data_IF_670506378181
#
_entry.id   IF_670506378181
#
_cell.length_a   1.000
_cell.length_b   1.000
_cell.length_c   1.000
_cell.angle_alpha   90.00
_cell.angle_beta   90.00
_cell.angle_gamma   90.00
#
_symmetry.space_group_name_H-M   'P 1'
#
loop_
_entity.id
_entity.type
_entity.pdbx_description
1 polymer ?
#
# COMPACT_ATOMS: atom_id res chain seq x y z
N UNK A 1 71.04 3.75 -25.72
CA UNK A 1 71.51 3.87 -27.01
C UNK A 1 70.55 4.43 -27.93
N UNK A 2 70.38 5.70 -28.07
CA UNK A 2 71.01 6.48 -29.17
C UNK A 2 69.90 6.23 -30.62
N UNK A 3 69.17 6.98 -30.90
CA UNK A 3 68.67 7.70 -32.55
C UNK A 3 68.03 6.74 -33.37
N UNK A 4 67.35 7.56 -34.21
CA UNK A 4 67.78 8.66 -34.78
C UNK A 4 65.59 9.34 -35.69
N UNK A 5 65.71 10.36 -36.19
CA UNK A 5 65.09 10.99 -37.03
C UNK A 5 64.91 10.36 -38.57
N UNK A 6 63.80 10.54 -38.47
CA UNK A 6 63.73 11.15 -40.46
C UNK A 6 62.52 11.85 -40.48
N UNK A 7 62.15 12.80 -40.80
CA UNK A 7 61.45 13.92 -40.88
C UNK A 7 61.19 13.51 -43.05
N UNK A 8 59.60 13.41 -42.96
CA UNK A 8 59.87 13.79 -44.74
C UNK A 8 58.43 14.71 -44.56
N UNK A 9 58.82 15.91 -45.40
CA UNK A 9 57.97 17.21 -45.78
C UNK A 9 57.72 16.56 -47.36
N UNK A 10 56.27 16.98 -47.62
CA UNK A 10 55.64 16.89 -48.69
C UNK A 10 54.38 17.43 -49.06
N UNK A 11 54.31 18.80 -49.49
CA UNK A 11 53.42 19.97 -50.46
C UNK A 11 52.05 19.37 -50.54
N UNK A 12 51.58 20.64 -50.65
CA UNK A 12 50.36 21.48 -50.30
C UNK A 12 49.49 21.09 -52.02
N UNK A 13 48.08 20.50 -51.73
CA UNK A 13 47.35 21.07 -53.07
C UNK A 13 45.70 21.73 -52.59
N UNK A 14 45.87 22.64 -52.55
CA UNK A 14 44.44 23.04 -52.18
C UNK A 14 43.19 22.85 -53.67
N UNK A 15 42.45 22.15 -53.10
CA UNK A 15 40.89 22.25 -53.84
C UNK A 15 40.21 23.00 -53.06
N UNK A 16 39.50 24.36 -53.65
CA UNK A 16 38.49 24.85 -52.74
C UNK A 16 36.84 23.59 -53.15
N UNK A 17 36.48 23.18 -51.99
CA UNK A 17 35.16 22.88 -52.47
C UNK A 17 34.37 24.09 -50.78
N UNK A 18 33.78 24.53 -51.95
CA UNK A 18 32.53 25.60 -51.41
C UNK A 18 31.43 25.21 -50.90
N UNK A 19 31.44 24.72 -49.15
CA UNK A 19 29.91 24.34 -48.23
C UNK A 19 29.16 25.09 -48.20
N UNK A 20 27.79 25.06 -49.00
CA UNK A 20 26.73 25.51 -48.56
C UNK A 20 26.73 25.46 -47.44
N UNK A 21 26.60 26.57 -46.51
CA UNK A 21 26.39 26.70 -44.90
C UNK A 21 24.64 26.43 -45.31
N UNK A 22 23.81 25.28 -45.01
CA UNK A 22 22.63 25.24 -44.56
C UNK A 22 22.74 25.50 -42.88
N UNK A 23 21.89 26.16 -42.43
CA UNK A 23 21.69 26.49 -40.74
C UNK A 23 20.89 25.06 -40.86
N UNK A 24 21.32 24.11 -40.23
CA UNK A 24 20.66 23.09 -39.03
C UNK A 24 19.87 23.65 -38.30
N UNK A 25 18.91 24.29 -38.24
CA UNK A 25 17.85 24.26 -37.14
C UNK A 25 17.76 23.00 -36.24
N UNK A 26 18.86 22.46 -35.29
CA UNK A 26 17.96 21.50 -34.34
C UNK A 26 17.14 22.35 -33.43
N UNK A 27 16.09 21.86 -34.09
CA UNK A 27 14.96 22.00 -32.76
C UNK A 27 15.04 20.98 -31.62
N UNK A 28 15.89 21.40 -30.34
CA UNK A 28 15.51 20.63 -29.30
C UNK A 28 14.35 21.04 -29.13
N UNK A 29 14.01 20.09 -29.26
CA UNK A 29 12.65 19.81 -28.21
C UNK A 29 12.74 20.08 -27.04
N UNK A 30 12.76 21.46 -26.54
CA UNK A 30 11.94 21.44 -24.90
C UNK A 30 11.42 20.42 -24.58
N UNK A 31 12.10 18.97 -24.01
CA UNK A 31 11.17 18.58 -22.84
C UNK A 31 11.10 19.60 -22.05
N UNK A 32 9.81 19.49 -22.13
CA UNK A 32 8.92 20.36 -20.64
C UNK A 32 9.33 19.29 -19.62
N UNK A 33 10.00 19.53 -18.44
CA UNK A 33 10.23 18.80 -17.50
C UNK A 33 9.21 18.94 -16.31
N UNK A 34 8.11 19.50 -16.80
CA UNK A 34 7.12 19.51 -16.16
C UNK A 34 5.84 18.35 -15.79
N UNK A 35 5.85 17.99 -14.65
CA UNK A 35 5.27 16.41 -14.41
C UNK A 35 3.81 16.81 -15.41
N UNK A 36 3.09 15.49 -15.89
CA UNK A 36 2.06 15.65 -16.79
C UNK A 36 0.75 16.03 -15.46
N UNK A 37 0.12 17.16 -15.73
CA UNK A 37 -0.88 17.20 -14.94
C UNK A 37 -1.85 16.32 -14.50
N UNK A 38 -2.84 15.76 -13.15
CA UNK A 38 -3.34 15.31 -13.10
C UNK A 38 -4.69 15.77 -12.16
N UNK A 39 -5.85 16.06 -12.67
CA UNK A 39 -6.70 16.89 -12.34
C UNK A 39 -7.26 16.31 -11.06
N UNK A 40 -7.38 17.53 -9.82
CA UNK A 40 -8.08 17.24 -8.79
C UNK A 40 -9.35 17.76 -8.99
N UNK A 41 -10.36 17.32 -8.86
CA UNK A 41 -12.09 17.21 -8.33
C UNK A 41 -12.21 18.52 -7.77
N UNK A 42 -12.76 19.27 -7.96
CA UNK A 42 -13.59 20.14 -6.49
C UNK A 42 -14.48 19.38 -5.55
N UNK A 43 -14.55 19.78 -4.91
CA UNK A 43 -15.41 19.36 -3.53
C UNK A 43 -16.47 19.58 -3.65
N UNK A 44 -18.22 18.58 -3.88
CA UNK A 44 -19.22 19.39 -4.10
C UNK A 44 -19.56 20.51 -2.51
N UNK A 45 -20.90 21.32 -3.29
CA UNK A 45 -21.08 22.41 -2.21
C UNK A 45 -21.77 21.85 -1.02
N UNK A 46 -21.24 22.03 0.03
CA UNK A 46 -21.63 22.04 1.71
C UNK A 46 -20.70 20.87 2.25
N UNK A 47 -20.01 19.84 1.14
CA UNK A 47 -19.18 18.47 1.60
C UNK A 47 -18.03 19.40 2.18
N UNK A 48 -17.18 18.20 3.37
CA UNK A 48 -16.30 18.62 3.67
C UNK A 48 -15.03 16.94 4.44
N UNK A 49 -14.13 17.07 4.12
CA UNK A 49 -13.25 16.82 4.74
C UNK A 49 -14.01 15.53 6.09
N UNK A 50 -13.25 14.16 5.73
CA UNK A 50 -13.64 12.98 6.93
C UNK A 50 -11.99 12.88 7.87
N UNK A 51 -11.24 13.90 7.63
CA UNK A 51 -10.21 13.48 8.50
C UNK A 51 -10.16 13.63 9.98
N UNK A 52 -9.70 12.64 10.50
CA UNK A 52 -10.39 12.39 12.17
C UNK A 52 -11.72 12.36 11.78
N UNK A 53 -12.76 11.79 11.02
CA UNK A 53 -14.26 11.24 11.59
C UNK A 53 -14.25 10.42 12.37
N UNK A 54 -15.21 11.01 13.25
CA UNK A 54 -15.61 10.18 14.63
C UNK A 54 -17.03 9.73 14.25
N UNK A 55 -17.43 8.87 14.97
CA UNK A 55 -19.10 7.86 14.72
C UNK A 55 -19.26 7.50 15.82
N UNK A 56 -20.90 7.70 16.15
CA UNK A 56 -21.35 7.48 17.35
C UNK A 56 -20.76 5.82 17.58
N UNK A 57 -20.67 5.60 19.01
CA UNK A 57 -19.97 4.64 19.73
C UNK A 57 -21.37 3.07 19.20
N UNK A 58 -20.79 1.93 19.10
CA UNK A 58 -20.90 1.27 19.12
C UNK A 58 -21.32 -0.30 20.35
N UNK A 59 -21.63 -0.50 20.78
CA UNK A 59 -21.64 -1.77 21.67
C UNK A 59 -21.44 -2.63 21.17
N UNK A 60 -21.25 -2.92 20.14
CA UNK A 60 -21.45 -4.16 19.29
C UNK A 60 -21.78 -4.23 17.56
N UNK A 61 -20.55 -4.34 17.36
CA UNK A 61 -20.23 -3.89 15.21
C UNK A 61 -20.71 -5.05 14.91
N UNK A 62 -21.98 -4.86 13.69
CA UNK A 62 -22.35 -6.12 13.42
C UNK A 62 -21.81 -5.88 11.79
N UNK A 63 -21.25 -6.81 11.69
CA UNK A 63 -20.59 -7.02 10.49
C UNK A 63 -21.46 -7.82 8.98
N UNK A 64 -21.32 -7.71 7.98
CA UNK A 64 -21.98 -8.28 7.01
C UNK A 64 -20.67 -8.15 5.68
N UNK A 65 -19.86 -9.77 5.74
CA UNK A 65 -18.78 -10.06 4.58
C UNK A 65 -19.12 -10.60 3.70
N UNK A 66 -18.81 -9.96 2.71
CA UNK A 66 -18.62 -10.20 1.15
C UNK A 66 -17.61 -10.38 0.11
N UNK A 67 -17.46 -12.16 0.05
CA UNK A 67 -16.38 -12.78 -0.16
C UNK A 67 -15.90 -13.63 0.50
N UNK A 68 -16.03 -14.65 0.59
CA UNK A 68 -15.61 -15.67 1.26
C UNK A 68 -14.10 -16.45 0.95
N UNK A 69 -13.62 -16.22 -0.03
CA UNK A 69 -12.32 -16.74 -0.77
C UNK A 69 -11.75 -16.88 0.49
N UNK A 70 -10.21 -17.48 0.62
CA UNK A 70 -8.80 -17.14 0.63
C UNK A 70 -9.31 -16.49 2.30
N UNK A 71 -8.71 -15.09 1.74
CA UNK A 71 -9.05 -13.70 2.56
C UNK A 71 -9.87 -13.79 3.59
N UNK A 72 -11.51 -13.76 2.35
CA UNK A 72 -13.01 -13.83 3.72
C UNK A 72 -13.05 -14.64 4.75
N UNK A 73 -12.75 -16.25 4.08
CA UNK A 73 -12.68 -17.27 4.54
C UNK A 73 -11.72 -17.07 6.55
N UNK A 74 -10.72 -16.81 5.94
CA UNK A 74 -9.72 -16.65 7.43
C UNK A 74 -10.06 -14.82 8.23
N UNK A 75 -10.98 -13.97 7.25
CA UNK A 75 -11.25 -13.06 8.14
C UNK A 75 -12.73 -13.63 9.19
N UNK A 76 -13.57 -14.59 8.77
CA UNK A 76 -14.46 -14.93 9.19
C UNK A 76 -13.83 -15.77 11.01
N UNK A 77 -12.91 -16.62 10.37
CA UNK A 77 -11.78 -17.08 11.66
C UNK A 77 -11.54 -16.20 12.56
N UNK A 78 -11.17 -14.92 11.92
CA UNK A 78 -10.64 -14.27 13.42
C UNK A 78 -11.65 -13.51 13.76
N UNK A 79 -12.70 -13.03 13.06
CA UNK A 79 -13.69 -12.32 13.42
C UNK A 79 -14.38 -12.90 14.50
N UNK A 80 -14.27 -14.14 14.51
CA UNK A 80 -14.93 -15.04 16.25
C UNK A 80 -13.86 -15.07 17.10
N UNK A 81 -12.95 -14.04 17.49
CA UNK A 81 -12.18 -14.08 18.19
C UNK A 81 -11.94 -12.50 18.62
N UNK A 82 -12.38 -12.02 18.28
CA UNK A 82 -12.70 -10.39 18.34
C UNK A 82 -13.86 -9.84 19.06
N UNK A 83 -13.80 -9.64 20.52
CA UNK A 83 -14.58 -9.23 21.09
C UNK A 83 -15.72 -7.55 20.93
N UNK A 84 -16.91 -7.59 20.95
CA UNK A 84 -17.26 -6.66 20.73
C UNK A 84 -18.00 -6.33 18.48
N UNK A 85 -16.89 -7.63 18.25
CA UNK A 85 -17.59 -7.93 17.02
C UNK A 85 -18.48 -9.19 16.37
N UNK A 86 -20.05 -9.18 15.89
CA UNK A 86 -20.74 -9.80 15.67
C UNK A 86 -20.85 -10.08 14.08
N UNK A 87 -20.70 -11.14 13.53
CA UNK A 87 -20.90 -11.11 12.04
C UNK A 87 -22.75 -11.36 12.09
N UNK A 88 -23.23 -10.80 11.19
CA UNK A 88 -24.72 -10.75 10.87
C UNK A 88 -25.38 -11.42 9.42
N UNK A 89 -24.08 -10.86 8.38
CA UNK A 89 -24.81 -11.34 7.06
C UNK A 89 -23.39 -12.08 6.35
N UNK A 90 -23.20 -13.20 5.22
CA UNK A 90 -22.13 -13.33 4.93
C UNK A 90 -22.55 -13.92 3.32
N UNK A 91 -21.95 -13.44 2.58
CA UNK A 91 -22.30 -13.49 1.36
C UNK A 91 -21.27 -13.82 0.25
N UNK A 92 -21.08 -14.47 -1.04
CA UNK A 92 -20.56 -15.32 -1.76
C UNK A 92 -21.34 -15.49 -2.80
N UNK A 93 -20.88 -15.63 -4.41
CA UNK A 93 -21.27 -15.67 -5.06
C UNK A 93 -21.42 -17.37 -5.53
N UNK A 94 -20.61 -18.11 -5.02
CA UNK A 94 -20.58 -19.69 -4.39
C UNK A 94 -21.21 -19.62 -3.33
N UNK A 95 -22.51 -20.55 -3.70
CA UNK A 95 -22.94 -21.48 -2.43
C UNK A 95 -22.11 -22.51 -1.10
N UNK A 96 -20.85 -22.89 -1.92
CA UNK A 96 -19.75 -23.67 -1.15
C UNK A 96 -19.10 -22.90 -0.29
N UNK A 97 -18.65 -21.56 -0.87
CA UNK A 97 -18.23 -20.56 0.23
C UNK A 97 -18.94 -20.56 1.37
N UNK A 98 -20.01 -19.91 1.14
CA UNK A 98 -20.59 -19.35 2.19
C UNK A 98 -20.74 -20.95 3.42
N UNK A 99 -20.97 -22.13 3.20
CA UNK A 99 -21.73 -22.68 3.51
C UNK A 99 -20.43 -23.59 4.48
N UNK A 100 -19.23 -23.44 3.85
CA UNK A 100 -17.61 -22.96 4.80
C UNK A 100 -17.90 -21.88 5.76
N UNK A 101 -17.81 -21.10 5.81
CA UNK A 101 -18.36 -20.11 6.61
C UNK A 101 -19.37 -20.17 7.53
N UNK A 102 -20.10 -20.48 7.17
CA UNK A 102 -21.38 -21.26 7.87
C UNK A 102 -20.37 -21.95 9.11
N UNK A 103 -19.75 -23.18 8.92
CA UNK A 103 -19.37 -23.72 9.88
C UNK A 103 -18.31 -23.65 10.45
N UNK A 104 -17.81 -22.44 10.27
CA UNK A 104 -16.46 -21.58 10.98
C UNK A 104 -17.49 -21.19 12.36
N UNK A 105 -18.71 -20.75 12.27
CA UNK A 105 -19.45 -19.88 12.73
C UNK A 105 -20.09 -20.85 13.97
N UNK A 106 -20.99 -22.21 13.44
CA UNK A 106 -20.96 -23.23 13.96
C UNK A 106 -20.40 -23.82 14.82
N UNK A 107 -18.62 -23.99 14.16
CA UNK A 107 -18.13 -24.57 15.18
C UNK A 107 -17.20 -23.56 16.49
N UNK A 108 -17.29 -22.13 16.35
CA UNK A 108 -16.98 -21.27 17.22
C UNK A 108 -18.61 -21.23 18.23
N UNK A 109 -19.52 -22.07 18.57
CA UNK A 109 -20.89 -22.21 19.10
C UNK A 109 -21.63 -21.45 18.87
N UNK A 110 -21.68 -20.49 17.60
CA UNK A 110 -22.52 -19.32 17.35
C UNK A 110 -23.34 -19.34 16.45
N UNK A 111 -25.00 -19.35 16.29
CA UNK A 111 -26.08 -19.39 15.33
C UNK A 111 -25.70 -19.24 14.00
N UNK A 112 -26.00 -20.11 12.90
CA UNK A 112 -26.30 -19.20 11.14
C UNK A 112 -26.29 -18.16 11.01
N UNK A 113 -25.89 -17.44 10.30
CA UNK A 113 -26.42 -16.03 10.11
C UNK A 113 -27.13 -16.21 8.53
N UNK A 114 -27.70 -14.95 8.52
CA UNK A 114 -28.21 -14.72 7.03
C UNK A 114 -27.32 -15.14 6.00
N UNK A 115 -27.66 -15.75 4.96
CA UNK A 115 -26.33 -15.50 3.71
C UNK A 115 -27.12 -15.40 2.10
N UNK A 116 -26.36 -14.53 1.34
CA UNK A 116 -26.45 -13.89 -0.29
C UNK A 116 -26.25 -14.94 -0.93
N UNK A 117 -26.75 -15.55 -1.64
CA UNK A 117 -25.23 -16.60 -3.21
C UNK A 117 -26.15 -16.76 -4.14
N UNK A 118 -25.71 -16.95 -4.99
CA UNK A 118 -26.29 -17.66 -6.60
C UNK A 118 -26.04 -16.41 -7.51
N UNK A 119 -26.33 -15.04 -7.13
CA UNK A 119 -26.66 -13.87 -7.84
C UNK A 119 -25.45 -12.80 -7.89
N UNK A 120 -24.69 -12.23 -9.07
CA UNK A 120 -23.90 -11.28 -8.68
C UNK A 120 -24.27 -10.20 -8.01
N UNK A 121 -25.51 -10.10 -7.71
CA UNK A 121 -26.34 -8.41 -6.99
C UNK A 121 -26.45 -9.17 -6.05
N UNK A 122 -25.89 -10.43 -5.24
CA UNK A 122 -26.94 -10.89 -3.89
C UNK A 122 -26.37 -9.78 -2.73
N UNK A 123 -25.23 -9.14 -3.03
CA UNK A 123 -24.38 -8.64 -1.98
C UNK A 123 -25.05 -7.12 -1.59
N UNK A 124 -25.99 -6.82 -2.61
CA UNK A 124 -26.70 -5.19 -2.68
C UNK A 124 -27.64 -5.92 -1.05
N UNK A 125 -28.65 -6.77 -1.11
CA UNK A 125 -29.17 -7.15 -0.33
C UNK A 125 -29.11 -7.12 1.37
N UNK A 126 -27.77 -7.46 1.16
CA UNK A 126 -26.88 -7.59 2.53
C UNK A 126 -26.57 -6.11 2.98
N UNK A 127 -26.05 -5.37 1.91
CA UNK A 127 -25.81 -3.60 2.35
C UNK A 127 -26.72 -3.01 2.59
N UNK A 128 -28.28 -3.96 2.32
CA UNK A 128 -29.61 -3.03 2.78
C UNK A 128 -30.15 -3.12 4.09
N UNK A 129 -29.61 -4.29 4.59
CA UNK A 129 -30.11 -4.99 6.27
C UNK A 129 -29.66 -3.92 6.98
N UNK A 130 -30.79 -3.59 8.09
CA UNK A 130 -30.66 -2.31 9.23
C UNK A 130 -29.69 -3.29 10.11
N UNK A 131 -29.46 -4.71 10.07
CA UNK A 131 -28.74 -5.29 11.67
C UNK A 131 -27.03 -5.12 11.15
N UNK A 132 -27.04 -4.56 10.08
CA UNK A 132 -25.36 -4.35 9.69
C UNK A 132 -25.00 -2.66 9.66
N UNK A 133 -23.81 -3.10 10.29
CA UNK A 133 -23.04 -1.60 10.80
C UNK A 133 -22.09 -1.32 10.17
N UNK A 134 -20.71 -2.84 9.56
CA UNK A 134 -19.94 -2.97 8.62
C UNK A 134 -20.05 -3.43 7.89
N UNK A 135 -19.81 -3.42 7.09
CA UNK A 135 -19.29 -4.04 5.46
C UNK A 135 -18.06 -4.55 4.76
N UNK A 136 -17.43 -5.77 5.29
CA UNK A 136 -16.26 -6.15 4.97
C UNK A 136 -16.17 -7.08 3.79
N UNK A 137 -15.65 -6.20 2.64
CA UNK A 137 -15.18 -6.65 0.94
C UNK A 137 -13.94 -7.24 1.10
N UNK A 138 -14.02 -8.35 0.36
CA UNK A 138 -13.42 -9.00 -0.01
C UNK A 138 -12.88 -9.93 -1.19
N UNK A 139 -13.72 -9.13 -2.05
CA UNK A 139 -14.24 -9.73 -3.23
C UNK A 139 -12.64 -10.23 -4.33
N UNK A 140 -12.95 -9.87 -5.52
CA UNK A 140 -11.83 -9.28 -6.77
C UNK A 140 -11.66 -8.19 -6.84
N UNK A 141 -10.86 -7.48 -6.91
CA UNK A 141 -10.28 -5.89 -7.29
C UNK A 141 -11.17 -5.18 -8.07
N UNK A 142 -12.00 -5.70 -8.95
CA UNK A 142 -13.43 -4.70 -9.87
C UNK A 142 -14.21 -4.33 -9.39
N UNK A 143 -14.68 -5.43 -8.04
CA UNK A 143 -16.01 -5.15 -7.58
C UNK A 143 -16.14 -4.75 -6.02
N UNK A 144 -14.71 -4.08 -5.55
CA UNK A 144 -14.42 -3.52 -4.12
C UNK A 144 -14.70 -2.06 -4.35
N UNK A 145 -14.72 -1.46 -5.06
CA UNK A 145 -15.35 0.14 -5.57
C UNK A 145 -16.67 -0.16 -5.81
N UNK A 146 -17.52 -0.58 -6.03
CA UNK A 146 -19.06 -0.80 -6.57
C UNK A 146 -19.74 -1.22 -5.39
N UNK A 147 -18.92 -1.96 -4.66
CA UNK A 147 -19.38 -2.67 -3.74
C UNK A 147 -19.28 -1.61 -2.42
N UNK A 148 -18.66 -1.27 -2.26
CA UNK A 148 -18.16 -0.15 -1.36
C UNK A 148 -18.57 1.25 -1.21
N UNK A 149 -19.16 1.64 -2.64
CA UNK A 149 -19.78 2.81 -3.00
C UNK A 149 -21.76 2.80 -2.24
N UNK A 150 -21.94 0.97 -2.81
CA UNK A 150 -22.74 0.95 -2.47
C UNK A 150 -23.31 0.71 -1.13
N UNK A 151 -22.83 0.16 -0.77
CA UNK A 151 -22.70 0.12 1.23
C UNK A 151 -22.71 1.61 1.65
N UNK A 152 -21.85 2.58 1.73
CA UNK A 152 -21.62 3.98 2.13
C UNK A 152 -23.22 4.56 1.56
N UNK A 153 -23.90 4.16 0.72
CA UNK A 153 -25.16 4.97 0.49
C UNK A 153 -25.93 4.43 0.99
N UNK A 154 -26.18 3.41 1.69
CA UNK A 154 -26.84 2.50 2.42
C UNK A 154 -26.42 2.75 3.92
N UNK A 155 -25.72 3.44 4.24
CA UNK A 155 -25.11 4.40 5.22
C UNK A 155 -24.46 3.24 6.47
N UNK A 156 -23.94 2.15 5.60
CA UNK A 156 -22.63 1.58 6.52
C UNK A 156 -21.78 1.67 6.08
N UNK A 157 -20.58 1.70 7.54
CA UNK A 157 -19.02 1.98 7.65
C UNK A 157 -18.12 0.50 6.51
N UNK A 158 -17.56 0.94 5.95
CA UNK A 158 -17.13 0.03 4.85
C UNK A 158 -15.23 -0.84 5.40
N UNK A 159 -14.94 -1.71 5.21
CA UNK A 159 -13.90 -1.99 5.57
C UNK A 159 -13.90 -2.60 3.94
N UNK A 160 -12.45 -2.56 3.33
CA UNK A 160 -12.47 -3.26 2.00
C UNK A 160 -10.85 -4.10 1.87
N UNK A 161 -10.72 -5.18 1.03
CA UNK A 161 -9.04 -5.63 0.83
C UNK A 161 -8.72 -4.76 0.08
N UNK A 162 -6.95 -4.91 0.00
CA UNK A 162 -6.28 -4.58 -1.24
C UNK A 162 -6.53 -4.85 -2.39
N UNK A 163 -6.01 -4.29 -3.71
CA UNK A 163 -6.31 -2.75 -3.69
C UNK A 163 -8.09 -2.15 -3.74
N UNK A 164 -8.01 -1.26 -2.83
CA UNK A 164 -9.54 -0.57 -2.74
C UNK A 164 -9.92 0.16 -3.94
N UNK A 165 -9.34 0.37 -4.85
CA UNK A 165 -9.42 1.01 -6.33
C UNK A 165 -8.37 0.91 -6.73
N UNK A 166 -8.96 0.66 -8.21
CA UNK A 166 -7.84 0.21 -9.38
C UNK A 166 -7.68 1.64 -10.47
N UNK A 167 -8.72 2.54 -10.49
CA UNK A 167 -8.25 3.76 -11.24
C UNK A 167 -8.83 5.30 -10.78
N UNK A 168 -8.50 6.28 -11.32
CA UNK A 168 -8.50 7.67 -10.38
C UNK A 168 -9.71 8.23 -9.95
N UNK A 169 -10.96 7.64 -11.12
CA UNK A 169 -12.47 7.79 -10.81
C UNK A 169 -12.89 6.77 -10.03
N UNK A 170 -12.32 5.96 -9.59
CA UNK A 170 -12.94 4.58 -8.49
C UNK A 170 -12.29 5.65 -6.98
N UNK A 171 -11.30 6.30 -7.01
CA UNK A 171 -10.46 6.62 -5.86
C UNK A 171 -11.20 7.92 -5.41
N UNK A 172 -11.50 8.94 -6.67
CA UNK A 172 -12.43 10.02 -6.38
C UNK A 172 -14.00 9.85 -5.50
N UNK A 173 -14.55 8.57 -6.51
CA UNK A 173 -15.39 8.56 -6.10
C UNK A 173 -16.31 7.60 -4.57
N UNK A 174 -14.79 6.94 -4.11
CA UNK A 174 -14.69 6.49 -2.67
C UNK A 174 -14.65 7.75 -1.82
N UNK A 175 -14.02 8.72 -1.89
CA UNK A 175 -13.62 9.79 -1.45
C UNK A 175 -14.82 10.95 -0.99
N UNK A 176 -15.40 10.70 -2.19
CA UNK A 176 -16.96 11.71 -2.54
C UNK A 176 -17.81 10.90 -1.49
N UNK A 177 -17.93 9.59 -2.03
CA UNK A 177 -19.24 8.75 -1.04
C UNK A 177 -18.92 9.17 0.74
N UNK A 178 -17.26 8.74 0.73
CA UNK A 178 -17.50 8.73 2.23
C UNK A 178 -17.86 9.97 2.95
N UNK A 179 -16.91 11.06 1.97
CA UNK A 179 -17.43 12.80 2.52
C UNK A 179 -18.74 12.69 2.98
N UNK A 180 -19.47 12.13 1.51
CA UNK A 180 -20.92 12.98 1.67
C UNK A 180 -21.44 12.08 2.70
N UNK A 181 -21.15 10.72 2.52
CA UNK A 181 -22.12 10.14 3.73
C UNK A 181 -21.57 9.91 5.16
N UNK A 182 -20.39 10.69 5.31
CA UNK A 182 -20.09 10.62 6.90
C UNK A 182 -20.03 9.03 7.29
N UNK A 183 -19.58 8.46 6.31
CA UNK A 183 -19.29 6.73 6.87
C UNK A 183 -17.59 6.55 6.63
N UNK A 184 -17.36 6.15 7.84
CA UNK A 184 -15.49 5.33 7.33
C UNK A 184 -15.28 4.29 5.92
N UNK A 185 -14.59 4.84 5.81
CA UNK A 185 -14.17 3.46 4.19
C UNK A 185 -12.57 3.36 4.47
N UNK A 186 -12.34 2.41 5.05
CA UNK A 186 -10.84 1.71 5.29
C UNK A 186 -10.69 0.64 4.37
N UNK A 187 -9.14 1.05 3.96
CA UNK A 187 -8.65 -0.37 3.13
C UNK A 187 -7.69 -1.07 3.91
N UNK A 188 -7.85 -2.53 4.18
CA UNK A 188 -7.21 -3.44 4.88
C UNK A 188 -5.72 -3.59 4.60
N UNK A 189 -4.97 -2.80 4.79
CA UNK A 189 -3.42 -2.90 4.77
C UNK A 189 -3.11 -3.06 5.57
N UNK A 190 -2.86 -4.55 6.13
CA UNK A 190 -2.40 -4.87 7.36
C UNK A 190 -0.90 -5.08 7.59
N UNK A 191 0.03 -4.30 6.42
CA UNK A 191 1.50 -4.30 6.38
C UNK A 191 1.86 -3.45 7.45
N UNK A 192 0.68 -2.47 7.77
CA UNK A 192 1.28 -1.11 8.56
C UNK A 192 0.62 -1.75 9.94
N UNK A 193 0.53 -2.79 10.35
CA UNK A 193 0.36 -3.50 11.76
C UNK A 193 1.28 -4.76 12.09
N UNK A 194 2.27 -5.09 11.28
CA UNK A 194 3.14 -5.77 11.36
C UNK A 194 4.04 -5.09 12.19
N UNK A 195 4.66 -6.41 13.01
CA UNK A 195 5.47 -5.39 14.47
C UNK A 195 6.72 -4.83 14.31
N UNK A 196 7.43 -5.16 13.39
CA UNK A 196 8.46 -4.33 13.14
C UNK A 196 8.04 -2.98 12.50
N UNK A 197 7.20 -2.85 11.65
CA UNK A 197 6.65 -1.95 10.75
C UNK A 197 6.02 -1.00 12.16
N UNK A 198 5.47 -1.10 12.84
CA UNK A 198 4.50 -0.62 14.01
C UNK A 198 5.32 -0.09 14.66
N UNK A 199 6.15 -0.83 15.48
CA UNK A 199 7.34 -0.69 16.45
C UNK A 199 7.88 0.33 15.92
N UNK A 200 8.63 0.10 14.17
CA UNK A 200 9.21 1.13 13.77
C UNK A 200 8.25 2.64 13.90
N UNK A 201 7.16 2.56 13.17
CA UNK A 201 6.13 3.80 13.02
C UNK A 201 6.73 4.54 14.13
N UNK A 202 6.31 3.56 15.87
CA UNK A 202 6.33 4.37 17.00
C UNK A 202 8.20 5.02 17.56
N UNK A 203 8.96 4.57 16.97
CA UNK A 203 10.51 5.27 16.99
C UNK A 203 10.22 6.30 16.29
N UNK A 204 10.02 6.47 14.41
CA UNK A 204 10.23 7.52 13.94
C UNK A 204 8.92 8.64 14.72
N UNK A 205 7.75 9.01 14.97
CA UNK A 205 7.08 9.43 15.68
C UNK A 205 7.88 10.10 16.60
N UNK A 206 8.59 9.32 17.61
CA UNK A 206 9.01 10.11 18.77
C UNK A 206 10.43 10.65 18.52
N UNK A 207 10.80 10.71 16.93
CA UNK A 207 11.97 11.33 16.38
C UNK A 207 13.17 10.39 16.86
N UNK A 208 13.67 9.31 17.08
CA UNK A 208 14.45 8.85 17.04
C UNK A 208 15.58 8.43 16.02
N UNK A 209 14.76 8.25 14.61
CA UNK A 209 15.66 8.57 13.76
C UNK A 209 15.70 9.70 12.90
N UNK A 210 15.26 10.92 13.40
CA UNK A 210 15.72 12.54 13.75
C UNK A 210 14.22 12.44 12.14
N UNK A 211 14.77 13.71 11.36
CA UNK A 211 13.72 13.49 10.07
C UNK A 211 13.47 12.29 8.94
N UNK A 212 12.77 11.58 9.09
CA UNK A 212 13.10 10.35 8.07
C UNK A 212 12.80 11.83 6.49
N UNK A 213 13.70 10.79 5.72
CA UNK A 213 14.27 12.05 4.33
C UNK A 213 13.72 11.13 2.70
N UNK A 214 13.90 9.67 3.28
CA UNK A 214 13.77 8.72 2.41
C UNK A 214 12.86 7.46 3.00
N UNK A 215 11.97 6.59 1.67
CA UNK A 215 12.00 5.71 2.34
C UNK A 215 11.36 4.59 1.29
N UNK A 216 12.04 3.56 1.09
CA UNK A 216 11.80 2.74 0.64
C UNK A 216 10.65 1.10 0.59
N UNK A 217 9.50 0.73 -0.06
CA UNK A 217 8.88 0.00 0.31
C UNK A 217 9.14 -0.93 -1.53
N UNK A 218 8.18 -2.01 -1.05
CA UNK A 218 7.99 -2.92 -2.32
C UNK A 218 6.82 -3.72 -2.17
N UNK A 219 6.31 -4.60 -3.11
CA UNK A 219 5.53 -5.74 -3.44
C UNK A 219 6.48 -6.70 -4.31
N UNK A 220 7.40 -7.67 -3.90
CA UNK A 220 8.07 -8.59 -4.13
C UNK A 220 7.52 -10.05 -3.84
N UNK A 221 6.59 -10.99 -4.93
CA UNK A 221 6.57 -11.48 -3.88
C UNK A 221 6.08 -12.73 -5.58
N UNK A 222 7.19 -13.64 -5.71
CA UNK A 222 6.63 -14.95 -6.51
C UNK A 222 5.19 -15.23 -6.08
N UNK A 223 4.51 -15.24 -7.22
CA UNK A 223 3.42 -15.84 -7.01
C UNK A 223 3.48 -16.89 -7.86
N UNK A 224 3.98 -17.84 -8.17
CA UNK A 224 3.95 -19.03 -9.01
C UNK A 224 3.05 -20.19 -8.54
N UNK A 225 3.00 -20.25 -7.60
CA UNK A 225 2.48 -21.36 -6.39
C UNK A 225 1.12 -20.93 -6.09
N UNK A 226 0.65 -19.78 -6.70
CA UNK A 226 -0.76 -19.08 -6.21
C UNK A 226 -1.57 -18.76 -6.92
N UNK A 227 -1.09 -18.29 -8.31
CA UNK A 227 -2.03 -18.13 -9.25
C UNK A 227 -3.09 -18.52 -9.44
N UNK A 228 -2.83 -19.76 -9.34
CA UNK A 228 -4.60 -20.81 -9.17
C UNK A 228 -5.47 -20.86 -8.21
N UNK A 229 -4.93 -20.44 -7.02
CA UNK A 229 -6.13 -20.25 -6.52
C UNK A 229 -6.84 -19.10 -6.24
N UNK A 230 -6.51 -18.25 -7.18
CA UNK A 230 -7.43 -17.15 -7.09
C UNK A 230 -9.06 -17.58 -8.46
N UNK A 231 -10.00 -17.55 -8.00
CA UNK A 231 -10.96 -18.31 -8.41
C UNK A 231 -10.33 -17.18 -10.18
N UNK A 232 -11.02 -18.22 -11.43
CA UNK A 232 -10.53 -18.11 -12.24
C UNK A 232 -9.48 -17.38 -13.03
N UNK A 233 -8.45 -17.43 -11.93
CA UNK A 233 -7.15 -16.61 -12.32
C UNK A 233 -7.32 -15.31 -12.63
N UNK A 234 -8.36 -14.51 -12.09
CA UNK A 234 -8.71 -13.35 -12.15
C UNK A 234 -7.43 -12.11 -11.67
N UNK A 235 -6.32 -12.76 -11.27
CA UNK A 235 -5.62 -11.63 -10.41
C UNK A 235 -4.40 -11.79 -11.78
N UNK A 236 -4.14 -13.04 -11.93
CA UNK A 236 -3.58 -13.24 -13.47
C UNK A 236 -3.68 -12.69 -14.60
N UNK A 237 -5.27 -12.76 -14.51
CA UNK A 237 -5.61 -12.23 -15.98
C UNK A 237 -5.58 -10.54 -16.12
N UNK A 238 -5.58 -10.04 -14.27
CA UNK A 238 -5.42 -8.22 -14.32
C UNK A 238 -3.61 -8.00 -14.70
N UNK A 239 -3.32 -8.70 -14.19
CA UNK A 239 -2.14 -8.40 -14.70
C UNK A 239 -1.28 -8.85 -16.20
N UNK A 240 -1.80 -9.39 -16.58
CA UNK A 240 -1.63 -9.84 -17.96
C UNK A 240 -2.45 -8.59 -18.69
N UNK A 241 -3.26 -7.64 -18.34
CA UNK A 241 -4.11 -6.73 -19.12
C UNK A 241 -3.69 -4.87 -18.64
N UNK A 242 -3.12 -4.82 -17.36
CA UNK A 242 -2.38 -4.05 -17.22
C UNK A 242 -1.25 -3.57 -16.65
N UNK A 243 -0.68 -2.43 -16.77
CA UNK A 243 1.16 -2.10 -16.93
C UNK A 243 1.19 -1.42 -15.87
N UNK A 244 2.59 -1.66 -14.59
CA UNK A 244 2.64 -0.21 -13.79
C UNK A 244 3.13 -0.82 -12.49
N UNK A 245 2.99 -0.40 -11.55
CA UNK A 245 2.58 -0.86 -9.99
C UNK A 245 1.80 -0.98 -9.56
N UNK A 246 0.71 -2.40 -10.47
CA UNK A 246 -0.62 -3.02 -10.04
C UNK A 246 -0.82 -3.13 -8.53
N UNK A 247 -0.11 -3.38 -7.59
CA UNK A 247 -0.32 -3.84 -6.46
C UNK A 247 0.53 -3.24 -5.50
N UNK A 248 0.74 -1.47 -5.12
CA UNK A 248 1.68 -0.94 -4.35
C UNK A 248 1.34 -1.12 -2.88
N UNK A 249 0.24 -0.99 -2.46
CA UNK A 249 -0.03 -0.74 -0.95
C UNK A 249 0.56 -1.23 -0.04
N UNK A 250 1.40 -2.80 0.16
CA UNK A 250 1.71 -3.19 0.99
C UNK A 250 3.46 -2.45 1.00
N UNK A 251 3.88 -2.16 0.00
CA UNK A 251 5.20 -1.57 0.33
C UNK A 251 4.99 0.17 0.49
N UNK A 252 3.81 0.75 -0.13
CA UNK A 252 3.85 2.23 -0.10
C UNK A 252 2.83 2.70 1.22
N UNK A 253 2.08 1.76 1.68
CA UNK A 253 1.71 1.92 3.08
C UNK A 253 2.13 2.37 4.36
N UNK A 254 2.83 1.75 4.76
CA UNK A 254 4.00 1.51 6.02
C UNK A 254 4.93 2.64 5.61
N UNK A 255 5.46 2.98 4.38
CA UNK A 255 6.49 3.81 4.25
C UNK A 255 5.52 5.43 4.43
N UNK A 256 4.20 5.77 3.90
CA UNK A 256 3.43 6.88 3.98
C UNK A 256 3.10 7.25 5.08
N UNK A 257 2.95 6.22 6.12
CA UNK A 257 3.20 6.60 7.78
C UNK A 257 4.01 7.38 8.28
N UNK A 258 5.01 6.56 8.12
CA UNK A 258 6.40 6.44 8.55
C UNK A 258 7.09 8.16 8.01
N UNK A 259 6.54 8.73 6.80
CA UNK A 259 6.73 10.15 6.13
C UNK A 259 5.51 10.76 6.66
N UNK A 260 4.63 10.64 6.90
CA UNK A 260 3.39 11.55 7.67
C UNK A 260 2.44 11.62 6.19
N UNK A 261 2.74 11.16 5.54
CA UNK A 261 1.70 11.39 4.23
C UNK A 261 0.70 12.33 4.53
N UNK A 262 -0.07 13.37 4.08
CA UNK A 262 -1.15 13.69 4.82
C UNK A 262 -1.81 14.21 6.08
N UNK A 263 -0.68 14.00 6.79
CA UNK A 263 -0.12 14.11 8.24
C UNK A 263 0.69 14.99 8.34
N UNK A 264 0.98 16.12 7.46
CA UNK A 264 2.21 16.70 6.92
C UNK A 264 2.88 17.00 6.44
N UNK A 265 2.45 16.24 5.56
CA UNK A 265 3.84 15.92 4.00
C UNK A 265 2.69 15.57 3.36
N UNK A 266 2.88 16.11 2.20
CA UNK A 266 2.22 15.10 0.54
C UNK A 266 3.11 14.63 -1.06
N UNK A 267 2.31 13.55 -1.55
CA UNK A 267 3.19 13.51 -2.55
C UNK A 267 2.51 14.54 -3.66
N UNK A 268 3.99 14.73 -4.38
CA UNK A 268 3.92 15.89 -5.22
C UNK A 268 4.00 15.07 -6.60
N UNK A 269 5.12 14.10 -7.03
CA UNK A 269 5.20 13.77 -8.48
C UNK A 269 5.69 12.62 -7.97
N UNK A 270 5.37 11.60 -9.23
CA UNK A 270 6.25 10.01 -9.34
C UNK A 270 6.72 10.44 -10.81
N UNK A 271 7.95 9.49 -10.75
CA UNK A 271 8.42 8.69 -12.31
C UNK A 271 8.33 7.49 -12.21
N UNK A 272 7.85 6.79 -13.14
CA UNK A 272 8.10 5.07 -13.28
C UNK A 272 8.61 4.51 -14.21
N UNK A 273 9.25 3.12 -14.03
CA UNK A 273 10.65 2.90 -15.22
C UNK A 273 9.64 1.26 -15.17
N UNK A 274 9.46 0.71 -15.80
CA UNK A 274 9.52 -0.96 -15.81
C UNK A 274 10.45 -1.76 -16.93
N UNK A 275 10.82 -2.83 -16.45
CA UNK A 275 11.47 -4.25 -17.76
C UNK A 275 10.15 -4.25 -18.37
N UNK A 276 10.98 -5.06 -19.77
CA UNK A 276 9.00 -5.99 -20.38
C UNK A 276 9.11 -7.01 -19.37
N UNK A 277 7.74 -7.63 -20.17
CA UNK A 277 7.24 -8.88 -19.35
C UNK A 277 7.73 -10.28 -19.95
N UNK A 278 9.28 -10.62 -19.94
CA UNK A 278 9.37 -11.34 -20.39
C UNK A 278 9.34 -12.92 -19.41
N UNK A 279 9.30 -13.04 -18.08
CA UNK A 279 8.92 -14.35 -17.27
C UNK A 279 7.01 -14.02 -17.03
N UNK A 280 6.57 -13.01 -16.93
CA UNK A 280 5.15 -12.81 -16.94
C UNK A 280 4.01 -13.26 -18.01
N UNK A 281 4.93 -13.24 -19.40
CA UNK A 281 4.48 -14.23 -20.57
C UNK A 281 4.45 -15.39 -20.85
N UNK A 282 5.68 -16.10 -20.09
CA UNK A 282 5.61 -17.75 -19.56
C UNK A 282 4.83 -18.09 -18.37
N UNK A 283 4.58 -17.14 -17.32
CA UNK A 283 3.54 -17.51 -16.68
C UNK A 283 2.67 -17.64 -16.79
N UNK A 284 2.09 -16.82 -17.56
CA UNK A 284 0.55 -16.58 -18.20
C UNK A 284 0.29 -17.69 -19.33
N UNK A 285 1.17 -17.91 -20.03
CA UNK A 285 0.91 -19.68 -21.67
C UNK A 285 1.06 -20.90 -20.04
N UNK A 286 1.79 -20.94 -19.13
CA UNK A 286 2.08 -22.07 -18.08
C UNK A 286 0.43 -22.10 -17.75
N UNK A 287 -0.07 -20.87 -16.54
CA UNK A 287 -1.04 -20.72 -15.85
C UNK A 287 -2.55 -21.63 -16.99
N UNK A 288 -2.56 -20.21 -18.22
CA UNK A 288 -3.30 -20.46 -19.04
C UNK A 288 -3.69 -21.10 -20.17
N UNK A 289 -2.46 -21.87 -20.30
CA UNK A 289 -2.42 -22.31 -21.95
C UNK A 289 -2.77 -21.64 -23.05
N UNK A 290 -3.22 -20.24 -22.73
CA UNK A 290 -3.09 -19.21 -23.73
C UNK A 290 -1.47 -18.71 -24.50
N UNK A 291 -1.58 -17.85 -25.49
CA UNK A 291 -0.57 -17.20 -25.56
C UNK A 291 -0.08 -16.05 -24.93
N UNK A 292 1.09 -15.52 -24.46
CA UNK A 292 0.85 -14.41 -23.34
C UNK A 292 2.18 -13.09 -24.03
N UNK A 293 1.55 -13.43 -25.69
CA UNK A 293 2.60 -12.14 -25.89
C UNK A 293 2.29 -11.07 -25.85
N UNK A 294 1.05 -10.21 -25.92
CA UNK A 294 0.71 -9.21 -25.44
C UNK A 294 0.30 -9.08 -23.78
N UNK A 295 0.92 -9.69 -23.18
CA UNK A 295 0.87 -9.50 -21.74
C UNK A 295 1.78 -7.81 -21.61
N UNK A 296 0.63 -7.05 -20.70
CA UNK A 296 1.06 -5.88 -20.39
C UNK A 296 1.94 -5.80 -19.61
N UNK A 297 2.07 -5.80 -18.09
CA UNK A 297 2.87 -6.12 -16.41
C UNK A 297 4.23 -6.33 -16.90
N UNK A 298 4.88 -5.49 -16.60
CA UNK A 298 6.62 -5.62 -16.31
C UNK A 298 6.95 -6.09 -15.49
N UNK A 299 8.02 -7.58 -15.73
CA UNK A 299 7.96 -8.31 -14.53
C UNK A 299 8.59 -7.41 -13.43
N UNK A 300 9.65 -6.01 -13.38
CA UNK A 300 9.49 -5.07 -12.31
C UNK A 300 9.41 -4.13 -13.17
N UNK A 301 8.70 -3.33 -11.86
CA UNK A 301 8.38 -1.97 -12.11
C UNK A 301 8.37 -1.20 -10.68
N UNK A 302 9.54 0.23 -11.05
CA UNK A 302 10.08 0.72 -10.07
C UNK A 302 9.38 2.45 -10.22
N UNK A 303 9.07 2.45 -9.15
CA UNK A 303 8.44 4.00 -9.27
C UNK A 303 9.30 5.09 -7.89
N UNK A 304 9.31 6.39 -8.61
CA UNK A 304 10.46 7.38 -7.36
C UNK A 304 9.16 7.84 -7.75
N UNK A 305 9.09 8.31 -6.13
CA UNK A 305 8.26 10.14 -5.44
C UNK A 305 9.22 11.03 -5.23
N UNK A 306 8.38 12.03 -5.13
CA UNK A 306 8.98 13.23 -4.61
C UNK A 306 7.96 13.76 -3.89
N UNK A 307 8.15 13.97 -2.68
CA UNK A 307 6.88 14.38 -1.67
C UNK A 307 7.10 16.40 -1.42
N UNK A 308 6.16 17.19 -1.35
CA UNK A 308 6.05 18.33 -0.57
C UNK A 308 7.20 18.95 0.34
N UNK A 309 7.34 18.54 1.36
CA UNK A 309 8.60 18.67 2.02
C UNK A 309 9.77 18.37 1.21
N UNK A 310 10.40 17.77 0.33
CA UNK A 310 11.62 17.28 -0.11
C UNK A 310 12.24 16.04 0.03
N UNK A 311 11.03 15.15 0.57
CA UNK A 311 11.28 13.60 1.13
C UNK A 311 10.92 12.88 -0.74
N UNK A 312 11.64 11.62 -0.71
CA UNK A 312 11.76 10.46 -1.61
C UNK A 312 10.87 9.63 -0.96
N UNK A 313 10.30 8.48 -2.05
CA UNK A 313 10.11 7.47 -1.66
C UNK A 313 9.69 6.65 -3.16
N UNK A 314 10.55 5.31 -2.74
CA UNK A 314 10.84 4.07 -3.97
C UNK A 314 9.66 3.02 -3.50
N UNK A 315 9.60 2.82 -4.73
CA UNK A 315 8.41 1.62 -4.67
C UNK A 315 8.43 0.66 -5.89
N UNK A 316 8.73 -0.70 -5.54
CA UNK A 316 9.21 -1.93 -6.04
C UNK A 316 7.65 -2.84 -6.33
N UNK A 317 7.43 -3.02 -7.33
CA UNK A 317 6.67 -4.32 -7.57
C UNK A 317 6.94 -5.23 -8.59
N UNK A 318 6.95 -6.87 -8.29
CA UNK A 318 8.00 -8.18 -9.57
C UNK A 318 7.10 -8.99 -8.30
N UNK A 319 5.86 -9.91 -9.35
CA UNK A 319 5.36 -10.97 -8.85
C UNK A 319 5.48 -12.23 -9.83
N UNK A 320 6.54 -12.52 -10.89
CA UNK A 320 7.05 -13.12 -11.43
C UNK A 320 8.18 -13.83 -11.49
N UNK A 321 8.67 -12.95 -10.66
CA UNK A 321 10.74 -13.30 -11.20
C UNK A 321 10.93 -14.57 -9.37
N UNK A 322 11.99 -15.40 -9.45
CA UNK A 322 12.61 -15.92 -8.68
C UNK A 322 13.09 -14.75 -7.49
N UNK A 323 12.34 -13.89 -6.88
CA UNK A 323 12.99 -13.51 -5.86
C UNK A 323 12.36 -14.22 -4.42
N UNK A 324 13.30 -13.55 -3.19
CA UNK A 324 12.83 -13.81 -1.85
C UNK A 324 11.78 -12.93 -1.47
N UNK A 325 10.73 -13.72 -0.97
CA UNK A 325 9.98 -12.63 -0.87
C UNK A 325 10.22 -11.12 -0.22
N UNK A 326 9.86 -9.88 -0.34
CA UNK A 326 10.08 -8.53 0.20
C UNK A 326 9.03 -7.62 0.42
N UNK A 327 8.80 -6.72 1.17
CA UNK A 327 8.49 -5.62 1.24
C UNK A 327 9.15 -4.26 1.16
N UNK A 328 10.54 -4.48 1.29
CA UNK A 328 11.61 -3.51 1.64
C UNK A 328 11.61 -3.20 2.92
N UNK A 329 10.59 -2.33 2.96
CA UNK A 329 10.96 -1.14 4.46
C UNK A 329 11.86 -0.72 5.15
N UNK A 330 12.16 0.25 4.74
CA UNK A 330 13.63 0.59 4.66
C UNK A 330 13.48 2.01 4.81
N UNK A 331 13.82 2.86 6.06
CA UNK A 331 13.22 4.23 6.50
C UNK A 331 15.10 5.05 6.75
N UNK A 332 15.37 5.95 6.30
CA UNK A 332 16.10 6.87 6.06
C UNK A 332 16.09 8.14 6.85
N UNK A 333 16.56 7.95 8.38
CA UNK A 333 16.61 9.11 8.86
C UNK A 333 18.43 9.90 9.01
N UNK A 334 17.56 11.30 9.56
CA UNK A 334 19.00 12.12 9.66
C UNK A 334 20.07 11.44 10.74
N UNK A 335 19.42 10.74 11.59
CA UNK A 335 19.91 10.40 13.04
C UNK A 335 19.95 8.84 13.05
N UNK A 336 19.37 8.16 12.09
CA UNK A 336 19.30 6.63 12.00
C UNK A 336 18.51 5.83 10.68
N UNK A 337 18.58 4.43 10.66
CA UNK A 337 18.31 4.16 9.58
C UNK A 337 16.85 2.89 9.97
N UNK A 338 16.17 2.55 10.02
CA UNK A 338 15.62 1.32 9.90
C UNK A 338 15.61 0.45 8.57
N UNK A 339 15.89 -0.88 8.72
CA UNK A 339 15.33 -1.96 7.57
C UNK A 339 14.85 -3.21 7.90
N UNK A 340 13.90 -3.81 7.24
CA UNK A 340 13.13 -5.35 7.43
C UNK A 340 13.54 -6.02 6.60
N UNK A 341 13.93 -5.98 5.20
CA UNK A 341 13.85 -7.21 4.71
C UNK A 341 15.95 -6.96 3.52
N UNK A 342 16.20 -8.01 3.64
CA UNK A 342 16.48 -9.18 4.02
C UNK A 342 16.38 -9.39 5.33
N UNK A 343 16.98 -8.29 6.70
CA UNK A 343 17.29 -8.80 7.59
C UNK A 343 16.45 -7.31 8.32
N UNK A 344 16.14 -7.75 9.28
CA UNK A 344 15.68 -7.16 10.38
C UNK A 344 17.11 -6.40 11.23
N UNK A 345 16.86 -4.56 11.42
CA UNK A 345 18.10 -4.03 11.44
C UNK A 345 17.38 -2.42 12.05
N UNK A 346 18.40 -1.89 12.87
CA UNK A 346 18.41 -0.36 13.47
C UNK A 346 20.03 0.15 13.05
N UNK A 347 20.02 0.98 12.75
CA UNK A 347 21.44 2.14 12.67
C UNK A 347 20.86 3.26 13.25
N UNK A 348 21.26 3.25 14.73
CA UNK A 348 21.64 4.89 15.01
C UNK A 348 22.97 5.37 15.59
N UNK A 349 22.33 6.96 15.26
CA UNK A 349 23.84 7.43 15.82
C UNK A 349 23.47 7.37 17.52
N UNK A 350 25.02 7.03 17.84
CA UNK A 350 24.98 6.67 19.41
C UNK A 350 24.94 7.69 19.98
N UNK A 351 24.56 9.00 19.80
CA UNK A 351 24.13 10.19 20.55
C UNK A 351 22.86 10.17 20.42
N UNK A 352 21.63 9.91 19.61
CA UNK A 352 20.20 9.57 19.34
C UNK A 352 19.57 8.78 20.66
N UNK A 353 20.61 7.92 21.17
CA UNK A 353 20.19 6.72 22.23
C UNK A 353 20.57 6.91 23.59
N UNK A 354 20.30 7.40 24.39
CA UNK A 354 20.55 6.81 25.79
C UNK A 354 21.11 5.95 26.29
N UNK A 355 22.35 6.23 27.12
CA UNK A 355 23.24 4.74 27.05
C UNK A 355 22.73 3.37 28.72
N UNK A 356 21.43 4.16 28.90
CA UNK A 356 20.72 3.36 29.87
C UNK A 356 19.59 2.90 28.67
N UNK A 357 19.48 3.11 27.69
CA UNK A 357 18.05 2.13 27.01
C UNK A 357 18.35 0.94 26.00
N UNK A 358 19.86 0.99 25.96
CA UNK A 358 20.21 -0.35 25.23
C UNK A 358 21.28 -1.18 25.92
N UNK A 359 21.57 -2.42 25.93
CA UNK A 359 22.84 -3.15 26.44
C UNK A 359 24.12 -2.78 25.03
N UNK A 360 24.89 -3.02 25.78
CA UNK A 360 26.28 -2.24 25.02
C UNK A 360 26.19 -1.55 23.77
N UNK A 361 26.09 -0.28 24.35
CA UNK A 361 25.53 1.35 24.23
C UNK A 361 27.15 1.69 23.24
N UNK A 362 28.35 1.16 23.56
CA UNK A 362 29.40 1.66 22.83
C UNK A 362 29.86 1.14 21.67
N UNK A 363 28.96 -0.26 21.43
CA UNK A 363 29.05 -0.42 20.07
C UNK A 363 27.99 0.01 19.07
N UNK A 364 27.10 1.03 19.24
CA UNK A 364 26.46 1.95 18.63
C UNK A 364 27.30 2.79 17.48
N UNK A 365 26.93 2.52 16.15
CA UNK A 365 27.96 2.94 15.14
C UNK A 365 26.49 3.61 14.13
N UNK A 366 27.09 4.98 13.78
CA UNK A 366 26.10 5.71 12.48
C UNK A 366 26.67 4.91 11.13
N UNK A 367 27.33 3.31 10.88
CA UNK A 367 28.11 3.33 9.67
C UNK A 367 27.60 1.67 10.15
N UNK A 368 27.19 0.73 11.11
CA UNK A 368 26.98 -0.59 11.18
C UNK A 368 25.52 -0.68 11.86
N UNK A 369 25.09 -2.01 11.88
CA UNK A 369 23.46 -2.51 12.33
C UNK A 369 23.99 -2.72 13.83
N UNK A 370 22.76 -2.18 14.71
CA UNK A 370 23.54 -2.11 16.13
C UNK A 370 23.15 -3.74 16.63
N UNK A 371 24.12 -4.40 17.35
CA UNK A 371 24.03 -5.54 17.78
C UNK A 371 22.67 -6.29 18.04
N UNK A 372 22.26 -7.09 18.24
CA UNK A 372 20.73 -8.08 18.44
C UNK A 372 20.12 -8.29 19.88
N UNK A 373 21.09 -7.93 20.43
CA UNK A 373 20.31 -7.80 21.98
C UNK A 373 20.14 -6.18 22.25
N UNK A 374 21.20 -4.88 21.71
CA UNK A 374 20.44 -4.04 21.66
C UNK A 374 18.84 -3.32 20.70
N UNK A 375 18.91 -4.01 19.45
CA UNK A 375 18.07 -4.09 18.86
C UNK A 375 16.29 -4.65 19.61
N UNK A 376 16.91 -5.75 20.27
CA UNK A 376 15.34 -6.08 20.79
C UNK A 376 14.94 -5.47 22.26
N UNK A 377 16.10 -4.69 22.99
CA UNK A 377 16.19 -3.72 23.80
C UNK A 377 15.11 -2.46 23.21
N UNK A 378 15.23 -2.16 22.72
CA UNK A 378 15.04 -0.83 21.59
C UNK A 378 14.05 -1.37 21.29
N UNK A 379 13.22 -2.12 20.49
CA UNK A 379 12.05 -2.63 20.05
C UNK A 379 11.11 -3.12 21.01
N UNK A 380 11.59 -3.52 22.31
CA UNK A 380 10.48 -3.67 23.65
C UNK A 380 10.22 -2.40 24.39
N UNK A 381 11.29 -1.92 24.09
CA UNK A 381 10.97 -0.13 24.63
C UNK A 381 10.16 0.59 23.53
N UNK A 382 9.91 0.50 22.21
CA UNK A 382 9.66 1.52 21.71
C UNK A 382 7.95 0.53 21.35
N UNK A 383 7.52 -0.55 21.76
CA UNK A 383 6.77 -1.54 21.42
C UNK A 383 5.29 -0.96 21.54
N UNK A 384 4.30 -0.65 20.58
CA UNK A 384 3.09 0.17 20.92
C UNK A 384 2.25 -0.73 21.94
N UNK A 385 1.60 -0.04 22.79
CA UNK A 385 0.46 -0.71 23.51
C UNK A 385 0.29 -1.69 22.97
N UNK A 386 -0.89 -1.53 21.76
CA UNK A 386 -1.71 -2.65 21.36
C UNK A 386 -0.84 -4.19 21.14
N UNK A 387 0.49 -4.35 20.22
CA UNK A 387 1.39 -5.38 20.75
C UNK A 387 1.42 -5.56 22.02
N UNK A 388 1.84 -5.49 22.87
CA UNK A 388 1.62 -5.59 24.54
C UNK A 388 0.70 -5.76 24.83
N UNK A 389 -0.89 -5.70 24.63
CA UNK A 389 -1.79 -6.05 24.71
C UNK A 389 -2.25 -7.35 23.93
N UNK A 390 -1.71 -7.77 22.70
CA UNK A 390 -2.41 -8.07 21.93
C UNK A 390 -1.47 -9.07 20.93
N UNK A 391 -0.11 -9.21 20.69
CA UNK A 391 0.70 -9.96 19.79
C UNK A 391 0.79 -11.60 20.29
N UNK A 392 0.53 -12.09 21.59
CA UNK A 392 0.50 -13.12 22.21
C UNK A 392 -1.17 -13.95 21.44
N UNK A 393 -2.12 -13.20 21.76
CA UNK A 393 -3.52 -13.79 20.91
C UNK A 393 -3.39 -13.51 19.25
N UNK A 394 -2.92 -12.51 18.89
CA UNK A 394 -2.39 -12.11 17.48
C UNK A 394 -1.72 -13.00 16.41
N UNK A 395 -0.52 -13.71 17.06
CA UNK A 395 0.14 -15.12 16.97
C UNK A 395 -0.37 -16.41 16.58
N UNK A 396 -1.92 -16.71 17.97
CA UNK A 396 -2.43 -17.56 18.04
C UNK A 396 -3.64 -17.96 17.36
N UNK A 397 -4.07 -16.97 16.85
CA UNK A 397 -5.37 -16.66 16.00
C UNK A 397 -4.69 -16.63 14.97
N UNK A 398 -3.33 -15.58 14.03
CA UNK A 398 -3.53 -16.15 13.00
C UNK A 398 -3.59 -14.76 12.08
N UNK A 399 -3.35 -14.91 10.75
CA UNK A 399 -3.86 -13.75 9.41
C UNK A 399 -2.06 -13.63 9.42
N UNK A 400 -1.35 -13.96 8.15
CA UNK A 400 -0.14 -13.31 8.26
C UNK A 400 0.85 -12.96 9.46
N UNK A 401 1.00 -13.88 10.12
CA UNK A 401 1.58 -13.35 11.58
C UNK A 401 1.28 -12.98 12.65
N UNK A 402 -0.15 -12.53 12.68
CA UNK A 402 -0.87 -12.10 13.26
C UNK A 402 -1.19 -10.27 13.24
N UNK A 403 -0.68 -9.43 12.02
CA UNK A 403 -1.00 -8.52 11.71
C UNK A 403 -2.48 -8.05 11.27
N UNK A 404 -3.11 -9.03 10.63
CA UNK A 404 -4.36 -9.26 9.88
C UNK A 404 -4.99 -9.03 11.16
N UNK A 405 -5.17 -10.05 11.99
CA UNK A 405 -6.03 -10.09 13.49
C UNK A 405 -5.83 -8.51 14.10
N UNK A 406 -4.79 -8.30 14.30
CA UNK A 406 -4.68 -6.36 15.15
C UNK A 406 -5.18 -5.40 14.37
N UNK A 407 -5.13 -5.28 12.82
CA UNK A 407 -5.87 -4.66 11.69
C UNK A 407 -7.53 -4.89 11.97
N UNK A 408 -8.14 -5.87 12.15
CA UNK A 408 -9.66 -6.39 12.36
C UNK A 408 -9.44 -5.10 13.79
N UNK A 409 -9.10 -5.65 14.95
CA UNK A 409 -9.63 -5.76 16.00
C UNK A 409 -9.31 -4.27 16.19
N UNK A 410 -8.53 -3.62 15.65
CA UNK A 410 -8.54 -1.83 15.84
C UNK A 410 -9.35 -1.39 15.02
N UNK A 411 -9.73 -1.60 13.70
CA UNK A 411 -11.07 -1.27 13.32
C UNK A 411 -12.00 -1.82 14.02
N UNK A 412 -12.55 -2.48 14.93
CA UNK A 412 -13.89 -2.84 16.09
C UNK A 412 -13.69 -1.88 16.95
N UNK A 413 -12.10 -1.81 17.24
CA UNK A 413 -11.93 -0.69 18.81
C UNK A 413 -12.38 0.67 18.36
N UNK A 414 -12.00 0.88 17.42
CA UNK A 414 -12.39 2.38 17.01
C UNK A 414 -13.73 2.94 16.73
N UNK A 415 -14.38 2.00 15.96
CA UNK A 415 -16.05 1.90 15.44
C UNK A 415 -16.92 1.83 17.29
N UNK A 416 -16.17 0.45 17.83
CA UNK A 416 -16.85 0.84 19.30
C UNK A 416 -16.88 2.35 20.03
N UNK A 417 -16.04 2.47 19.88
CA UNK A 417 -15.29 3.76 21.07
C UNK A 417 -15.60 5.39 20.12
N UNK A 418 -16.40 5.52 18.87
CA UNK A 418 -16.08 6.18 18.39
C UNK A 418 -14.89 7.20 18.07
N UNK A 419 -13.98 6.41 17.34
CA UNK A 419 -12.32 7.13 17.50
C UNK A 419 -12.27 7.10 15.95
N UNK A 420 -11.56 8.00 15.31
CA UNK A 420 -10.93 8.02 14.47
C UNK A 420 -10.25 6.49 13.86
N UNK A 421 -10.42 6.29 12.57
CA UNK A 421 -9.41 4.86 12.02
C UNK A 421 -8.25 5.19 12.21
N UNK A 422 -7.44 3.96 12.08
CA UNK A 422 -6.39 4.58 12.07
C UNK A 422 -5.86 4.54 10.52
N UNK A 423 -6.16 4.07 9.79
CA UNK A 423 -6.19 4.14 8.25
C UNK A 423 -8.18 5.03 7.70
N UNK A 424 -7.36 6.42 6.77
CA UNK A 424 -8.67 6.62 6.39
C UNK A 424 -9.21 6.78 5.04
N UNK A 425 -10.23 7.32 4.56
CA UNK A 425 -9.97 6.97 2.58
C UNK A 425 -9.07 7.41 2.04
N UNK A 426 -8.22 8.97 2.70
CA UNK A 426 -7.64 9.65 2.12
C UNK A 426 -5.54 8.74 2.30
N UNK A 427 -5.51 7.58 3.01
CA UNK A 427 -4.76 6.76 3.31
C UNK A 427 -4.95 5.94 1.95
N UNK A 428 -6.43 5.49 1.85
CA UNK A 428 -6.37 4.72 0.22
C UNK A 428 -6.55 5.64 -0.70
N UNK A 429 -6.37 6.45 -0.82
CA UNK A 429 -6.49 6.73 -2.32
C UNK A 429 -4.91 7.45 -2.71
N UNK A 430 -4.09 7.48 -1.40
CA UNK A 430 -2.74 7.75 -1.98
C UNK A 430 -1.81 6.91 -2.28
N UNK A 431 -2.55 5.47 -1.43
CA UNK A 431 -2.15 4.18 -1.50
C UNK A 431 -2.38 3.15 -3.05
N UNK A 432 -3.31 3.45 -3.26
CA UNK A 432 -3.63 2.89 -4.78
C UNK A 432 -3.73 3.71 -6.05
N UNK A 433 -3.59 4.87 -5.81
CA UNK A 433 -3.24 5.80 -7.13
C UNK A 433 -1.49 5.87 -7.42
N UNK A 434 -1.14 4.82 -6.86
CA UNK A 434 0.05 4.44 -7.49
C UNK A 434 -0.41 3.51 -8.96
N UNK A 435 -1.24 2.97 -8.96
CA UNK A 435 -1.52 1.93 -9.82
C UNK A 435 -1.77 2.69 -11.42
N UNK A 436 -2.71 3.38 -11.50
CA UNK A 436 -2.88 4.36 -12.75
C UNK A 436 -1.99 5.67 -12.83
N UNK A 437 -1.30 6.20 -11.85
CA UNK A 437 -0.22 7.07 -12.44
C UNK A 437 0.81 6.24 -12.62
N UNK A 438 1.59 5.57 -12.42
CA UNK A 438 2.62 4.73 -12.60
C UNK A 438 2.31 4.20 -13.98
N UNK A 439 0.93 3.66 -14.17
CA UNK A 439 0.85 3.29 -15.98
C UNK A 439 0.62 4.83 -16.92
N UNK A 440 0.75 5.97 -16.17
CA UNK A 440 0.48 7.06 -17.42
C UNK A 440 2.11 7.48 -17.26
N UNK A 441 3.04 7.62 -16.12
CA UNK A 441 4.09 7.56 -16.61
C UNK A 441 4.49 6.99 -17.89
N UNK A 442 4.59 5.50 -17.20
CA UNK A 442 5.08 4.11 -18.22
C UNK A 442 4.56 4.88 -19.73
N UNK A 443 3.66 4.87 -20.03
CA UNK A 443 3.12 4.94 -21.55
C UNK A 443 3.73 6.57 -22.15
N UNK A 444 4.12 7.36 -21.15
CA UNK A 444 4.52 8.97 -21.71
C UNK A 444 5.83 8.71 -21.37
N UNK A 445 6.83 7.54 -21.66
CA UNK A 445 7.81 7.40 -21.41
C UNK A 445 8.93 7.70 -20.48
N UNK A 446 8.22 7.03 -19.40
CA UNK A 446 8.69 7.37 -17.60
C UNK A 446 8.61 8.89 -17.51
N UNK A 447 7.26 9.69 -18.61
CA UNK A 447 7.35 11.08 -18.31
C UNK A 447 7.20 11.21 -16.36
N UNK A 448 7.66 12.60 -15.65
CA UNK A 448 6.85 12.89 -14.46
C UNK A 448 5.40 13.07 -14.66
N UNK A 449 4.48 12.48 -14.00
CA UNK A 449 2.67 12.83 -13.25
C UNK A 449 2.78 13.36 -11.83
N UNK A 450 1.70 14.12 -11.81
CA UNK A 450 1.34 15.37 -10.50
C UNK A 450 0.77 13.94 -9.47
N UNK A 451 0.87 13.89 -8.88
CA UNK A 451 -0.12 13.03 -7.49
C UNK A 451 -0.97 14.04 -6.98
N UNK A 452 -2.21 14.31 -7.54
CA UNK A 452 -3.44 15.10 -6.55
C UNK A 452 -3.28 15.01 -5.25
N UNK A 453 -3.63 16.28 -5.07
CA UNK A 453 -4.13 15.91 -3.09
C UNK A 453 -5.45 15.71 -3.16
N UNK A 454 -5.08 14.45 -2.56
CA UNK A 454 -6.56 14.11 -1.93
C UNK A 454 -7.24 14.27 -0.99
N UNK A 455 -6.55 15.65 -0.49
CA UNK A 455 -7.83 15.83 1.33
C UNK A 455 -7.91 17.40 0.19
N UNK A 456 -7.63 18.30 -0.42
CA UNK A 456 -7.97 19.00 -1.09
C UNK A 456 -7.38 20.20 -0.66
N UNK A 457 -6.17 20.42 -0.23
CA UNK A 457 -5.57 20.95 0.80
C UNK A 457 -5.75 20.56 2.46
N UNK A 458 -6.02 19.85 3.07
CA UNK A 458 -6.21 19.47 4.21
C UNK A 458 -4.89 18.52 4.87
N UNK A 459 -4.03 18.28 4.04
CA UNK A 459 -2.80 17.48 4.16
C UNK A 459 -2.00 17.88 5.10
N UNK A 460 -2.12 19.25 5.70
CA UNK A 460 -0.94 19.48 6.81
C UNK A 460 -2.26 19.84 7.80
N UNK A 461 -3.45 19.88 8.07
CA UNK A 461 -4.20 19.74 9.45
C UNK A 461 -3.72 18.80 10.38
N UNK A 462 -3.35 18.03 10.03
CA UNK A 462 -3.03 16.88 10.93
C UNK A 462 -2.00 16.59 11.24
N UNK A 463 -1.31 16.19 12.37
CA UNK A 463 -0.03 15.71 12.45
C UNK A 463 0.45 14.30 13.02
N UNK A 464 1.14 13.72 12.23
CA UNK A 464 1.66 11.93 12.90
C UNK A 464 0.37 10.91 13.10
N UNK A 465 0.69 9.98 13.46
CA UNK A 465 0.09 8.96 13.54
C UNK A 465 0.00 8.65 15.16
N UNK A 466 -1.21 8.87 15.59
CA UNK A 466 -1.91 8.69 17.19
C UNK A 466 -1.47 7.04 17.74
N UNK A 467 -2.08 6.14 16.27
CA UNK A 467 -2.07 4.69 16.95
C UNK A 467 -0.50 4.14 17.26
N UNK A 468 0.19 4.66 16.83
CA UNK A 468 1.45 4.42 17.52
C UNK A 468 1.90 4.78 18.48
N UNK A 469 1.46 5.79 19.48
CA UNK A 469 2.01 6.14 21.01
C UNK A 469 0.91 5.86 21.61
N UNK A 470 -0.40 5.03 21.39
CA UNK A 470 -1.20 4.63 22.39
C UNK A 470 -0.84 3.97 23.25
N UNK A 471 -0.75 4.58 24.51
CA UNK A 471 0.23 3.85 26.05
C UNK A 471 -0.93 3.49 26.72
#
# INVERSE_FOLDING_TARGET
>A
MKKLYSMLLGIFLSAGFTACNQPQTSSKSETSNTPIKVETPQRAQGQTDVLNLTTNKLDTVRVGIIGLGMRGYSAVERYMHIEGAKITALCDIRPEMVEKAQQVIEKAGRPRVPQYTGSEDAWKALCERPDVDLVYIVTDWKHHTPMALYAMQHGKHVAIEVPAALDMDEIWALIDTSEKTRRHCMMLENCVYDYFEITTLNMVQQGLLGKVIHGEGSYIHNLDEFWTEYWNNWRLDYNHKHRGDVYPTHGIGPVCQALNIHRGDKMNYLVSIDTKPFRGKEVYQKVTGKDGADFQNGDLTITMIKTEQGKTIQIQHDVVTPRPYSRMYQLTGTKGFANKYPMEGYLLQPESVAKAEVPNHENLSAHNFMPEDAKKALMEKYKPRILKDLEEQAKKVGGHGGMDFIMDYRLIYCLRNGLPLDMDVYDLAEWCCLAPLSKLSLENGSAPVEIPDFTRGAWNKQKGYKHAFVN
#
